data_IF_744097798930
#
_entry.id   IF_744097798930
#
_cell.length_a   1.000
_cell.length_b   1.000
_cell.length_c   1.000
_cell.angle_alpha   90.00
_cell.angle_beta   90.00
_cell.angle_gamma   90.00
#
_symmetry.space_group_name_H-M   'P 1'
#
loop_
_entity.id
_entity.type
_entity.pdbx_description
1 polymer ?
#
# COMPACT_ATOMS: atom_id res chain seq x y z
N UNK A 1 3.14 -18.94 5.89
CA UNK A 1 3.78 -17.85 6.78
C UNK A 1 3.06 -16.67 7.30
N UNK A 2 2.75 -16.38 8.77
CA UNK A 2 1.97 -15.91 9.37
C UNK A 2 2.47 -14.36 9.40
N UNK A 3 1.30 -14.14 8.28
CA UNK A 3 1.10 -11.97 8.24
C UNK A 3 0.65 -11.99 9.57
N UNK A 4 0.90 -10.85 10.39
CA UNK A 4 0.21 -10.22 11.62
C UNK A 4 -0.16 -9.53 11.16
N UNK A 5 -1.36 -8.55 10.40
CA UNK A 5 -1.86 -7.77 10.70
C UNK A 5 -2.23 -7.16 11.62
N UNK A 6 -2.23 -5.70 12.62
CA UNK A 6 -2.51 -5.08 13.39
C UNK A 6 -3.09 -3.14 13.43
N UNK A 7 -4.26 -4.04 13.02
CA UNK A 7 -4.78 -2.75 12.95
C UNK A 7 -5.87 -1.83 14.20
N UNK A 8 -5.72 -0.42 14.29
CA UNK A 8 -6.54 0.43 15.20
C UNK A 8 -7.07 1.13 14.39
N UNK A 9 -8.91 1.72 14.42
CA UNK A 9 -9.72 2.60 13.78
C UNK A 9 -10.22 3.11 14.82
N UNK A 10 -10.52 4.35 15.14
CA UNK A 10 -11.00 5.62 15.50
C UNK A 10 -12.48 5.86 14.77
N UNK A 11 -13.47 5.54 15.37
CA UNK A 11 -14.51 5.57 14.86
C UNK A 11 -14.95 7.18 15.26
N UNK A 12 -16.17 8.13 14.35
CA UNK A 12 -16.57 9.25 14.87
C UNK A 12 -18.24 8.73 14.89
N UNK A 13 -19.17 9.72 15.83
CA UNK A 13 -20.12 9.50 16.41
C UNK A 13 -21.14 8.95 14.70
N UNK A 14 -20.85 9.73 13.41
CA UNK A 14 -21.22 9.37 12.78
C UNK A 14 -21.50 8.13 11.86
N UNK A 15 -20.45 7.08 13.16
CA UNK A 15 -20.71 5.20 11.82
C UNK A 15 -19.49 5.66 10.88
N UNK A 16 -18.68 6.71 10.37
CA UNK A 16 -17.72 6.42 9.32
C UNK A 16 -16.47 7.10 9.73
N UNK A 17 -15.70 6.03 9.49
CA UNK A 17 -14.01 5.68 9.98
C UNK A 17 -13.34 7.22 9.72
N UNK A 18 -13.25 7.64 10.41
CA UNK A 18 -12.49 9.29 10.01
C UNK A 18 -11.49 9.06 10.51
N UNK A 19 -10.33 8.38 10.68
CA UNK A 19 -9.23 7.94 11.29
C UNK A 19 -9.10 6.32 10.65
N UNK A 20 -7.76 6.47 10.10
CA UNK A 20 -7.52 4.71 10.10
C UNK A 20 -6.14 4.49 10.44
N UNK A 21 -5.59 4.47 11.49
CA UNK A 21 -4.39 4.39 11.66
C UNK A 21 -4.38 2.55 11.30
N UNK A 22 -3.07 1.94 10.47
CA UNK A 22 -2.91 0.65 9.97
C UNK A 22 -1.18 0.53 10.47
N UNK A 23 -0.91 -0.43 11.50
CA UNK A 23 0.10 -0.88 11.64
C UNK A 23 0.51 -2.57 11.27
N UNK A 24 0.60 -2.80 9.72
CA UNK A 24 0.76 -4.22 9.42
C UNK A 24 2.58 -4.44 9.66
N UNK A 25 2.56 -5.61 10.37
CA UNK A 25 3.57 -6.30 10.99
C UNK A 25 3.63 -7.26 9.97
N UNK A 26 4.26 -7.43 8.60
CA UNK A 26 4.45 -8.29 7.56
C UNK A 26 5.53 -9.10 7.97
N UNK A 27 5.47 -10.22 8.72
CA UNK A 27 6.51 -11.57 9.01
C UNK A 27 7.27 -11.70 7.53
N UNK A 28 7.79 -11.21 6.36
CA UNK A 28 8.76 -12.20 5.92
C UNK A 28 9.65 -11.30 6.17
N UNK A 29 10.67 -12.00 6.83
CA UNK A 29 11.57 -12.18 7.94
C UNK A 29 11.47 -10.49 8.84
N UNK A 30 12.41 -9.92 8.91
CA UNK A 30 12.47 -8.83 10.07
C UNK A 30 11.65 -7.20 9.39
N UNK A 31 10.87 -7.48 8.29
CA UNK A 31 10.41 -6.46 7.71
C UNK A 31 9.29 -5.60 8.19
N UNK A 32 8.92 -4.19 8.96
CA UNK A 32 7.89 -3.82 9.68
C UNK A 32 7.46 -3.37 8.75
N UNK A 33 5.76 -3.06 7.63
CA UNK A 33 5.42 -1.66 7.46
C UNK A 33 4.42 -1.12 8.06
N UNK A 34 4.13 0.45 8.18
CA UNK A 34 3.27 1.17 9.08
C UNK A 34 2.52 2.16 8.32
N UNK A 35 1.45 1.92 7.64
CA UNK A 35 0.56 3.01 6.92
C UNK A 35 -0.62 3.69 7.71
N UNK A 36 -0.67 4.48 7.41
CA UNK A 36 -1.98 5.87 8.04
C UNK A 36 -2.46 6.51 7.11
N UNK A 37 -3.81 6.47 6.85
CA UNK A 37 -4.87 7.38 6.50
C UNK A 37 -5.47 7.90 7.04
N UNK A 38 -5.79 9.04 7.04
CA UNK A 38 -6.88 9.72 7.44
C UNK A 38 -8.15 10.49 6.34
N UNK A 39 -9.08 10.28 7.05
CA UNK A 39 -10.38 10.84 6.04
C UNK A 39 -11.02 11.87 7.16
N UNK A 40 -10.76 13.33 5.63
CA UNK A 40 -11.15 14.81 6.88
C UNK A 40 -10.20 15.31 7.72
N UNK A 41 -8.65 15.01 7.70
CA UNK A 41 -7.45 16.06 7.66
C UNK A 41 -6.69 15.82 6.65
N UNK A 42 -5.98 17.23 6.95
CA UNK A 42 -5.30 17.00 5.60
C UNK A 42 -3.69 16.69 6.44
N UNK A 43 -3.03 15.58 5.77
CA UNK A 43 -1.84 15.22 5.62
C UNK A 43 -0.53 14.95 4.76
N UNK A 44 0.46 15.28 4.98
CA UNK A 44 0.99 15.44 3.58
C UNK A 44 1.22 13.36 2.96
N UNK A 45 0.91 13.48 1.72
CA UNK A 45 1.03 12.17 1.42
C UNK A 45 2.96 11.87 0.93
N UNK A 46 3.18 10.82 1.83
CA UNK A 46 4.88 10.50 2.10
C UNK A 46 4.49 9.06 2.10
N UNK A 47 5.64 8.79 1.83
CA UNK A 47 6.39 7.26 2.11
C UNK A 47 8.08 7.02 2.04
N UNK A 48 8.45 6.19 2.77
CA UNK A 48 9.89 6.46 3.46
C UNK A 48 10.18 4.25 3.22
N UNK A 49 11.23 4.13 3.39
CA UNK A 49 11.63 2.67 3.44
C UNK A 49 12.84 2.76 4.20
N UNK A 50 12.97 2.30 5.31
CA UNK A 50 14.46 2.13 6.26
C UNK A 50 15.08 0.56 5.82
N UNK A 51 16.36 0.96 5.93
CA UNK A 51 17.60 -0.12 5.81
C UNK A 51 18.13 0.18 6.90
N UNK A 52 19.38 -0.80 6.94
CA UNK A 52 20.13 -0.38 7.72
C UNK A 52 21.56 -0.08 7.74
N UNK A 53 21.52 0.53 6.45
CA UNK A 53 22.74 1.41 6.05
C UNK A 53 22.45 2.71 5.09
N UNK A 54 20.92 3.13 5.21
CA UNK A 54 20.16 4.42 5.39
C UNK A 54 18.63 4.22 4.81
N UNK A 55 17.86 5.08 4.29
CA UNK A 55 16.80 4.89 3.68
C UNK A 55 16.04 5.56 2.43
N UNK A 56 15.37 5.35 1.76
CA UNK A 56 14.37 5.96 0.63
C UNK A 56 13.78 6.85 1.14
N UNK A 57 13.34 8.29 0.97
CA UNK A 57 12.42 9.12 0.32
C UNK A 57 11.28 9.03 -0.31
N UNK A 58 10.08 9.28 -0.28
CA UNK A 58 9.22 9.32 -1.62
C UNK A 58 8.30 10.12 -1.34
N UNK A 59 8.37 10.98 -1.76
CA UNK A 59 7.44 12.26 -2.04
C UNK A 59 6.51 11.36 -2.73
N UNK A 60 5.15 12.03 -2.52
CA UNK A 60 4.09 11.75 -3.27
C UNK A 60 3.78 10.43 -3.74
N UNK A 61 3.93 9.33 -2.71
CA UNK A 61 4.33 7.79 -2.83
C UNK A 61 2.68 7.75 -3.84
N UNK A 62 2.12 8.25 -3.76
CA UNK A 62 0.78 7.34 -4.50
C UNK A 62 0.90 7.99 -6.25
N UNK A 63 2.19 8.86 -6.74
CA UNK A 63 2.38 8.93 -8.00
C UNK A 63 3.94 9.62 -7.93
N UNK A 64 4.61 8.65 -7.67
CA UNK A 64 5.81 9.12 -7.08
C UNK A 64 6.50 9.66 -8.51
N UNK A 65 6.92 11.02 -8.53
CA UNK A 65 8.05 11.26 -9.82
C UNK A 65 9.22 11.66 -9.06
N UNK A 66 9.45 11.39 -7.80
CA UNK A 66 10.97 11.50 -7.10
C UNK A 66 11.25 10.59 -6.26
N UNK A 67 12.32 10.55 -5.87
CA UNK A 67 13.07 9.75 -4.44
C UNK A 67 14.25 10.31 -4.01
N UNK A 68 14.91 10.20 -2.83
CA UNK A 68 15.51 10.67 -2.38
C UNK A 68 16.50 9.41 -1.35
N UNK A 69 17.26 8.69 -1.82
CA UNK A 69 18.56 8.04 -1.15
C UNK A 69 19.14 8.42 -0.43
N UNK A 70 19.06 7.99 0.67
CA UNK A 70 20.31 8.89 2.16
C UNK A 70 20.88 7.70 2.52
N UNK A 71 21.85 7.62 1.96
CA UNK A 71 23.20 6.66 2.76
C UNK A 71 23.98 6.89 3.57
N UNK A 72 24.17 6.50 4.70
CA UNK A 72 24.92 6.67 5.73
C UNK A 72 26.51 7.49 5.61
N UNK A 73 26.83 7.96 6.22
CA UNK A 73 28.00 8.92 5.07
C UNK A 73 28.18 9.48 4.24
N UNK A 74 27.09 9.33 3.41
CA UNK A 74 26.94 9.56 1.79
C UNK A 74 26.17 11.10 1.40
N UNK A 75 26.90 11.99 0.69
CA UNK A 75 25.64 13.21 0.40
C UNK A 75 24.19 12.21 -0.14
N UNK A 76 23.13 13.44 -0.18
CA UNK A 76 21.30 12.46 -0.40
C UNK A 76 21.68 12.29 -2.07
N UNK A 77 21.16 11.32 -2.51
CA UNK A 77 21.40 11.51 -4.53
C UNK A 77 19.65 11.15 -4.52
N UNK A 78 19.28 12.24 -5.46
CA UNK A 78 18.21 12.66 -5.54
C UNK A 78 18.16 11.77 -6.90
N UNK A 79 16.75 11.51 -6.95
CA UNK A 79 16.12 10.50 -8.24
C UNK A 79 14.77 10.92 -8.84
N UNK A 80 14.62 11.76 -10.23
CA UNK A 80 13.70 12.27 -10.79
C UNK A 80 13.14 11.44 -11.87
N UNK A 81 12.26 10.74 -11.84
CA UNK A 81 11.28 10.50 -12.92
C UNK A 81 10.19 10.80 -13.49
N UNK A 82 9.94 11.70 -13.73
CA UNK A 82 8.88 12.21 -14.35
C UNK A 82 7.65 11.28 -15.38
N UNK A 83 6.65 11.36 -15.18
CA UNK A 83 5.74 10.32 -15.96
C UNK A 83 5.75 11.06 -17.86
N UNK A 84 5.34 10.39 -18.58
CA UNK A 84 5.58 10.51 -19.94
C UNK A 84 4.28 11.73 -20.62
N UNK A 85 3.35 10.64 -19.31
CA UNK A 85 1.65 11.45 -19.32
C UNK A 85 0.90 11.63 -18.30
N UNK A 86 0.71 10.52 -17.13
CA UNK A 86 -0.13 10.97 -15.58
C UNK A 86 0.48 9.54 -15.04
N UNK A 87 1.40 9.04 -15.55
CA UNK A 87 1.84 7.52 -14.71
C UNK A 87 0.27 5.99 -15.03
N UNK A 88 -0.58 5.99 -15.21
CA UNK A 88 -1.54 5.22 -16.10
C UNK A 88 -0.79 4.50 -17.36
N UNK A 89 -0.40 5.35 -18.54
CA UNK A 89 0.29 4.96 -19.33
C UNK A 89 0.98 3.93 -19.57
N UNK A 90 1.66 3.60 -18.05
CA UNK A 90 2.86 2.17 -17.75
C UNK A 90 1.68 0.83 -17.58
N UNK A 91 0.28 0.89 -17.12
CA UNK A 91 -0.26 -0.13 -16.85
C UNK A 91 -0.83 -0.02 -18.03
N UNK A 92 -1.41 0.74 -18.61
CA UNK A 92 -1.89 0.21 -19.94
C UNK A 92 -0.85 -0.35 -21.07
N UNK A 93 0.17 0.21 -21.07
CA UNK A 93 0.97 -0.56 -21.74
C UNK A 93 1.41 -2.04 -21.59
N UNK A 94 1.15 -2.29 -20.07
CA UNK A 94 1.65 -3.34 -19.41
C UNK A 94 0.34 -4.50 -19.95
N UNK A 95 -0.82 -3.92 -20.10
CA UNK A 95 -1.99 -4.86 -20.18
C UNK A 95 -1.92 -5.26 -21.62
N UNK A 96 -1.76 -4.10 -22.69
CA UNK A 96 -1.47 -4.08 -23.75
C UNK A 96 -0.51 -5.43 -24.11
N UNK A 97 0.88 -5.19 -23.84
CA UNK A 97 1.53 -6.18 -23.87
C UNK A 97 1.18 -7.63 -23.67
N UNK A 98 0.76 -7.86 -22.09
CA UNK A 98 0.41 -9.35 -21.82
C UNK A 98 -0.96 -9.83 -22.78
N UNK A 99 -2.01 -9.14 -23.11
CA UNK A 99 -2.98 -9.27 -24.00
C UNK A 99 -2.33 -9.69 -25.55
N UNK A 100 -1.28 -8.92 -25.74
CA UNK A 100 -0.62 -9.46 -26.92
C UNK A 100 0.32 -10.90 -27.07
N UNK A 101 0.26 -11.00 -25.73
CA UNK A 101 1.52 -12.05 -25.65
C UNK A 101 0.62 -13.41 -25.57
N UNK A 102 -1.29 -13.25 -25.25
CA UNK A 102 -1.83 -14.25 -25.18
C UNK A 102 -1.33 -14.37 -23.49
N UNK A 103 -0.93 -13.85 -22.53
CA UNK A 103 -0.74 -13.62 -20.80
C UNK A 103 -1.64 -13.34 -20.28
N UNK A 104 -2.59 -14.69 -19.35
CA UNK A 104 -3.55 -13.78 -18.66
C UNK A 104 -4.11 -12.84 -17.50
N UNK A 105 -2.69 -12.96 -17.59
CA UNK A 105 -2.06 -12.06 -16.36
C UNK A 105 -0.58 -11.38 -16.46
N UNK A 106 0.01 -9.89 -15.51
CA UNK A 106 0.88 -9.54 -15.85
C UNK A 106 2.18 -10.29 -14.83
N UNK A 107 3.14 -10.38 -14.99
CA UNK A 107 4.35 -10.77 -14.02
C UNK A 107 4.54 -9.75 -12.59
N UNK A 108 4.26 -8.42 -13.19
CA UNK A 108 4.59 -7.36 -12.24
C UNK A 108 3.89 -7.05 -11.00
N UNK A 109 1.95 -7.43 -11.26
CA UNK A 109 1.39 -7.53 -10.69
C UNK A 109 0.58 -9.06 -10.81
N UNK A 110 0.62 -9.74 -10.15
CA UNK A 110 0.27 -11.65 -10.14
C UNK A 110 -1.33 -11.37 -9.60
N UNK A 111 -2.26 -12.16 -9.62
CA UNK A 111 -3.20 -12.49 -9.29
C UNK A 111 -3.49 -12.98 -7.83
N UNK A 112 -1.99 -14.12 -7.15
CA UNK A 112 -1.85 -14.39 -5.95
C UNK A 112 -1.58 -12.79 -5.42
N UNK A 113 -0.71 -12.12 -5.92
CA UNK A 113 -0.49 -10.82 -5.04
C UNK A 113 -1.84 -9.89 -4.79
N UNK A 114 -2.30 -9.60 -5.83
CA UNK A 114 -4.05 -9.26 -5.69
C UNK A 114 -4.66 -9.51 -4.53
N UNK A 115 -4.56 -11.03 -4.48
CA UNK A 115 -5.60 -11.74 -3.17
C UNK A 115 -4.71 -11.96 -2.08
N UNK A 116 -3.45 -11.56 -1.95
CA UNK A 116 -2.49 -11.43 -0.40
C UNK A 116 -3.24 -9.91 -0.24
N UNK A 117 -2.77 -8.87 -1.44
CA UNK A 117 -3.71 -7.61 -0.27
C UNK A 117 -4.87 -7.90 0.00
N UNK A 118 -5.48 -8.29 -0.61
CA UNK A 118 -7.02 -8.33 -0.44
C UNK A 118 -7.38 -9.11 1.15
N UNK A 119 -6.46 -10.13 1.24
CA UNK A 119 -6.38 -10.67 2.87
C UNK A 119 -6.63 -10.00 3.26
N UNK A 120 -4.86 -9.08 3.74
CA UNK A 120 -4.85 -8.07 4.62
C UNK A 120 -5.99 -6.94 4.87
N UNK A 121 -6.61 -6.78 3.63
CA UNK A 121 -7.94 -5.85 3.90
C UNK A 121 -8.88 -6.57 4.44
N UNK A 122 -9.22 -7.98 4.25
CA UNK A 122 -10.27 -8.10 4.90
C UNK A 122 -9.82 -8.64 6.61
N UNK A 123 -8.08 -9.48 6.90
CA UNK A 123 -8.21 -8.75 8.05
C UNK A 123 -8.05 -7.47 8.53
N UNK A 124 -8.38 -6.91 7.88
CA UNK A 124 -8.48 -5.55 9.11
C UNK A 124 -9.31 -4.88 9.58
N UNK A 125 -10.56 -5.52 8.45
CA UNK A 125 -11.58 -5.37 8.47
C UNK A 125 -12.42 -6.07 9.95
N UNK A 126 -12.00 -7.41 9.82
CA UNK A 126 -12.01 -8.58 10.83
C UNK A 126 -11.85 -8.04 11.92
N UNK A 127 -10.66 -7.67 12.46
CA UNK A 127 -10.17 -7.10 13.54
C UNK A 127 -11.26 -5.86 14.02
N UNK A 128 -11.64 -5.31 13.00
CA UNK A 128 -12.34 -3.53 13.27
C UNK A 128 -13.96 -4.34 13.25
N UNK A 129 -14.58 -4.88 12.95
CA UNK A 129 -15.86 -5.53 12.94
C UNK A 129 -16.42 -4.75 12.12
N UNK A 130 -16.09 -4.29 10.93
CA UNK A 130 -16.55 -3.31 9.51
C UNK A 130 -17.03 -4.36 8.98
N UNK A 131 -18.15 -4.30 8.36
CA UNK A 131 -18.92 -5.16 7.38
C UNK A 131 -20.19 -4.54 6.42
N UNK A 132 -20.00 -4.77 5.36
CA UNK A 132 -20.57 -4.29 4.55
C UNK A 132 -22.33 -5.02 4.28
N UNK A 133 -23.28 -3.88 4.50
CA UNK A 133 -24.28 -4.35 4.43
C UNK A 133 -25.17 -5.66 3.47
N UNK A 134 -24.59 -5.60 2.26
CA UNK A 134 -24.82 -7.23 1.74
C UNK A 134 -24.07 -8.58 2.07
N UNK A 135 -23.53 -8.20 3.03
CA UNK A 135 -22.19 -9.63 3.44
C UNK A 135 -23.60 -10.27 4.88
N UNK A 136 -23.89 -11.41 4.26
CA UNK A 136 -24.50 -12.28 4.84
C UNK A 136 -24.05 -12.55 6.43
N UNK A 137 -24.61 -12.55 7.70
CA UNK A 137 -24.36 -12.43 8.35
C UNK A 137 -24.30 -14.48 8.79
N UNK A 138 -23.08 -15.05 8.65
CA UNK A 138 -22.27 -16.31 8.94
C UNK A 138 -23.07 -16.79 10.18
N UNK A 139 -24.13 -17.83 9.98
CA UNK A 139 -24.47 -18.61 11.36
C UNK A 139 -23.61 -18.69 11.90
N UNK A 140 -23.65 -18.38 13.77
CA UNK A 140 -22.61 -18.98 14.58
C UNK A 140 -22.63 -20.32 14.98
#
# INVERSE_FOLDING_TARGET
MSEKAFCKVERTDCGNDFFNRLSIALRKGKAVAQLTTVIGANMPVFGAVYGTKGHIDIPEFKNPTRAVLHIDGQPPLEIEQPFEINGFEYEIREAQACAGAGKGQSERMTGEQTVAVMRIMDEIRRQNGLRFPFEKQSAR
#
